data_IF_783158938945
#
_entry.id   IF_783158938945
#
_cell.length_a   1.000
_cell.length_b   1.000
_cell.length_c   1.000
_cell.angle_alpha   90.00
_cell.angle_beta   90.00
_cell.angle_gamma   90.00
#
_symmetry.space_group_name_H-M   'P 1'
#
loop_
_entity.id
_entity.type
_entity.pdbx_description
1 polymer ?
#
# COMPACT_ATOMS: atom_id res chain seq x y z
N UNK A 1 21.14 31.66 58.99
CA UNK A 1 19.85 29.91 58.95
C UNK A 1 20.30 29.08 58.15
N UNK A 2 20.08 27.78 58.42
CA UNK A 2 20.29 26.84 57.93
C UNK A 2 20.26 26.13 56.60
N UNK A 3 20.88 25.64 55.80
CA UNK A 3 21.56 24.09 55.72
C UNK A 3 20.45 23.36 54.89
N UNK A 4 20.80 22.49 53.67
CA UNK A 4 20.27 21.59 52.93
C UNK A 4 21.05 21.19 51.83
N UNK A 5 21.78 20.29 51.87
CA UNK A 5 22.27 19.48 50.51
C UNK A 5 21.37 18.17 50.48
N UNK A 6 20.41 17.89 49.68
CA UNK A 6 19.99 16.54 50.34
C UNK A 6 20.38 16.30 48.67
N UNK A 7 21.31 14.60 48.63
CA UNK A 7 21.28 13.99 48.40
C UNK A 7 19.73 12.57 47.87
N UNK A 8 19.24 12.70 46.88
CA UNK A 8 18.79 11.65 46.05
C UNK A 8 18.88 10.35 45.46
N UNK A 9 18.99 9.11 46.43
CA UNK A 9 19.33 8.14 45.36
C UNK A 9 17.49 7.57 44.75
N UNK A 10 17.12 7.41 43.86
CA UNK A 10 16.08 6.62 43.59
C UNK A 10 16.05 5.35 42.85
N UNK A 11 16.49 4.35 42.74
CA UNK A 11 16.40 2.94 41.91
C UNK A 11 16.73 2.40 41.14
N UNK A 12 17.87 1.72 41.14
CA UNK A 12 18.02 0.39 40.04
C UNK A 12 17.62 -0.74 40.32
N UNK A 13 16.57 -0.93 39.36
CA UNK A 13 16.02 -2.36 39.51
C UNK A 13 15.94 -3.03 37.52
N UNK A 14 16.65 -3.66 37.54
CA UNK A 14 17.45 -5.28 36.85
C UNK A 14 15.93 -5.84 36.07
N UNK A 15 16.33 -5.64 35.23
CA UNK A 15 15.89 -6.94 34.02
C UNK A 15 14.11 -7.01 33.75
N UNK A 16 14.41 -8.06 32.60
CA UNK A 16 15.32 -8.28 31.40
C UNK A 16 13.54 -8.42 29.95
N UNK A 17 13.83 -7.77 29.05
CA UNK A 17 13.20 -8.38 27.39
C UNK A 17 14.72 -8.81 27.01
N UNK A 18 15.42 -10.12 26.79
CA UNK A 18 16.24 -11.26 26.08
C UNK A 18 15.25 -12.14 25.62
N UNK A 19 15.01 -12.32 24.31
CA UNK A 19 14.69 -13.17 23.58
C UNK A 19 15.66 -12.90 22.38
N UNK A 20 16.44 -13.53 22.53
CA UNK A 20 17.30 -13.61 20.81
C UNK A 20 16.98 -14.37 19.95
N UNK A 21 16.68 -14.84 18.89
CA UNK A 21 16.65 -15.93 18.25
C UNK A 21 18.04 -15.63 17.41
N UNK A 22 18.98 -16.35 17.55
CA UNK A 22 19.79 -16.38 16.95
C UNK A 22 20.27 -17.41 15.31
N UNK A 23 19.90 -16.54 14.34
CA UNK A 23 19.57 -17.88 13.14
C UNK A 23 21.63 -17.70 13.29
N UNK A 24 21.88 -19.53 12.63
CA UNK A 24 22.71 -19.88 12.18
C UNK A 24 23.26 -19.85 11.07
N UNK A 25 23.55 -19.50 10.62
CA UNK A 25 24.05 -19.33 8.61
C UNK A 25 25.36 -20.34 8.97
N UNK A 26 25.36 -21.66 8.99
CA UNK A 26 26.42 -22.41 8.30
C UNK A 26 26.15 -23.64 7.80
N UNK A 27 25.83 -24.51 6.98
CA UNK A 27 25.68 -25.42 5.77
C UNK A 27 24.18 -25.41 5.88
N UNK A 28 24.11 -25.61 3.92
CA UNK A 28 24.33 -26.70 3.47
C UNK A 28 24.81 -26.15 1.75
N UNK A 29 26.15 -26.18 1.14
CA UNK A 29 25.97 -26.12 -0.22
C UNK A 29 25.74 -27.75 -0.96
N UNK A 30 24.69 -27.74 -1.44
CA UNK A 30 24.55 -29.10 -2.10
C UNK A 30 23.26 -28.98 -3.11
N UNK A 31 23.74 -29.45 -5.02
CA UNK A 31 22.79 -28.82 -5.34
C UNK A 31 21.83 -29.98 -5.67
N UNK A 32 20.16 -29.31 -5.88
CA UNK A 32 19.24 -29.98 -6.19
C UNK A 32 18.39 -28.98 -6.99
N UNK A 33 18.29 -28.94 -8.63
CA UNK A 33 17.30 -28.53 -9.56
C UNK A 33 16.07 -28.88 -8.71
N UNK A 34 15.38 -28.18 -8.32
CA UNK A 34 14.04 -28.40 -8.11
C UNK A 34 13.08 -27.38 -9.33
N UNK A 35 12.18 -27.89 -10.03
CA UNK A 35 11.52 -27.06 -11.15
C UNK A 35 10.44 -26.28 -10.05
N UNK A 36 9.78 -25.56 -10.79
CA UNK A 36 9.49 -24.14 -10.46
C UNK A 36 7.76 -24.27 -10.19
N UNK A 37 7.32 -24.34 -8.95
CA UNK A 37 6.16 -24.69 -8.35
C UNK A 37 5.10 -24.13 -9.25
N UNK A 38 4.31 -25.20 -9.87
CA UNK A 38 2.63 -24.60 -10.68
C UNK A 38 2.28 -24.35 -9.47
N UNK A 39 1.56 -22.78 -9.08
CA UNK A 39 0.68 -22.83 -8.66
C UNK A 39 -0.51 -21.53 -9.25
N UNK A 40 -1.34 -21.78 -10.68
CA UNK A 40 -1.53 -20.98 -11.03
C UNK A 40 -3.29 -21.20 -10.56
N UNK A 41 -3.33 -22.53 -9.66
CA UNK A 41 -4.81 -23.30 -9.87
C UNK A 41 -6.01 -22.98 -8.17
N UNK A 42 -4.94 -22.28 -7.26
CA UNK A 42 -5.34 -21.70 -5.76
C UNK A 42 -5.84 -20.25 -5.75
N UNK A 43 -6.10 -19.84 -6.89
CA UNK A 43 -6.82 -18.96 -6.46
C UNK A 43 -8.56 -19.01 -6.81
N UNK A 44 -8.98 -20.16 -7.83
CA UNK A 44 -10.16 -20.56 -8.10
C UNK A 44 -11.38 -21.37 -6.88
N UNK A 45 -10.61 -21.33 -6.03
CA UNK A 45 -11.01 -21.92 -4.81
C UNK A 45 -12.31 -21.38 -3.63
N UNK A 46 -12.32 -19.91 -4.09
CA UNK A 46 -12.59 -18.82 -3.31
C UNK A 46 -14.63 -18.27 -3.31
N UNK A 47 -15.17 -19.39 -3.18
CA UNK A 47 -16.67 -18.79 -2.97
C UNK A 47 -16.66 -17.75 -3.15
N UNK A 48 -17.25 -16.46 -4.02
CA UNK A 48 -17.66 -15.77 -4.12
C UNK A 48 -17.13 -14.30 -4.82
N UNK A 49 -15.88 -14.94 -5.39
CA UNK A 49 -15.15 -14.08 -6.80
C UNK A 49 -16.30 -13.96 -7.83
N UNK A 50 -16.55 -12.54 -7.79
CA UNK A 50 -17.49 -12.42 -8.85
C UNK A 50 -16.18 -12.46 -10.31
N UNK A 51 -16.64 -13.63 -11.23
CA UNK A 51 -15.66 -13.23 -12.58
C UNK A 51 -15.84 -12.14 -12.90
N UNK A 52 -14.79 -11.41 -13.16
CA UNK A 52 -14.31 -9.90 -13.22
C UNK A 52 -14.08 -10.06 -15.06
N UNK A 53 -14.39 -9.30 -16.19
CA UNK A 53 -14.34 -9.53 -17.50
C UNK A 53 -13.10 -9.34 -18.15
N UNK A 54 -12.27 -8.43 -16.49
CA UNK A 54 -10.83 -8.03 -17.13
C UNK A 54 -10.10 -8.46 -15.80
N UNK A 55 -8.58 -8.23 -16.01
CA UNK A 55 -7.59 -8.31 -14.40
C UNK A 55 -6.20 -7.68 -14.60
N UNK A 56 -6.58 -7.02 -13.70
CA UNK A 56 -5.41 -6.48 -12.65
C UNK A 56 -3.80 -6.71 -12.32
N UNK A 57 -2.94 -6.83 -13.19
CA UNK A 57 -1.60 -7.19 -12.23
C UNK A 57 -0.83 -6.53 -11.18
N UNK A 58 -1.04 -5.26 -11.05
CA UNK A 58 -0.23 -4.40 -10.42
C UNK A 58 -1.17 -2.97 -10.23
N UNK A 59 -0.12 -2.26 -9.28
CA UNK A 59 -0.58 -1.20 -9.16
C UNK A 59 0.67 0.08 -9.01
N UNK A 60 0.35 1.02 -9.56
CA UNK A 60 1.67 1.98 -9.21
C UNK A 60 0.71 3.34 -9.05
N UNK A 61 1.43 4.02 -7.77
CA UNK A 61 1.48 5.26 -7.31
C UNK A 61 2.15 6.21 -6.98
N UNK A 62 1.67 7.15 -7.95
CA UNK A 62 2.28 8.41 -8.36
C UNK A 62 2.14 9.73 -7.71
N UNK A 63 2.66 10.64 -7.74
CA UNK A 63 2.33 12.25 -7.32
C UNK A 63 2.23 12.58 -9.02
N UNK A 64 0.60 13.58 -8.93
CA UNK A 64 0.77 13.98 -10.37
C UNK A 64 1.71 15.03 -11.09
N UNK A 65 2.30 15.49 -10.52
CA UNK A 65 3.02 16.93 -10.95
C UNK A 65 1.96 18.34 -11.03
N UNK A 66 0.59 18.16 -10.09
CA UNK A 66 -0.36 18.98 -10.37
C UNK A 66 -0.47 20.02 -9.13
N UNK A 67 -1.17 20.91 -9.22
CA UNK A 67 -1.97 21.45 -7.89
C UNK A 67 -2.49 20.42 -7.58
N UNK A 68 -3.45 20.98 -6.22
CA UNK A 68 -4.08 20.29 -6.10
C UNK A 68 -6.04 20.32 -6.63
N UNK A 69 -6.02 21.23 -7.96
CA UNK A 69 -6.77 20.97 -8.68
C UNK A 69 -7.13 19.83 -9.32
N UNK A 70 -8.31 19.28 -9.78
CA UNK A 70 -9.07 18.22 -10.32
C UNK A 70 -9.20 18.67 -11.51
N UNK A 71 -8.16 18.44 -12.80
CA UNK A 71 -8.09 18.81 -14.39
C UNK A 71 -8.22 17.54 -14.80
N UNK A 72 -8.75 18.16 -16.10
CA UNK A 72 -9.11 16.88 -17.06
C UNK A 72 -7.72 16.10 -18.39
N UNK A 73 -6.66 16.76 -17.72
CA UNK A 73 -5.49 16.39 -17.81
C UNK A 73 -4.91 15.12 -16.75
N UNK A 74 -5.05 15.72 -15.40
CA UNK A 74 -4.56 14.47 -14.48
C UNK A 74 -5.68 13.11 -14.68
N UNK A 75 -6.82 13.64 -14.65
CA UNK A 75 -7.72 12.86 -15.01
C UNK A 75 -8.09 11.51 -16.11
N UNK A 76 -7.15 12.22 -17.19
CA UNK A 76 -6.72 11.32 -17.96
C UNK A 76 -5.51 10.55 -17.92
N UNK A 77 -4.53 10.74 -17.01
CA UNK A 77 -3.55 10.18 -17.06
C UNK A 77 -3.84 8.48 -15.78
N UNK A 78 -4.41 8.52 -15.22
CA UNK A 78 -4.52 8.04 -13.54
C UNK A 78 -5.78 6.91 -13.63
N UNK A 79 -6.06 5.82 -13.51
CA UNK A 79 -7.37 5.34 -13.46
C UNK A 79 -8.12 6.05 -11.79
N UNK A 80 -7.36 6.19 -11.24
CA UNK A 80 -8.20 7.15 -9.81
C UNK A 80 -7.01 8.36 -9.55
N UNK A 81 -7.58 9.28 -9.21
CA UNK A 81 -7.30 10.56 -8.18
C UNK A 81 -7.47 10.59 -6.83
N UNK A 82 -6.55 11.15 -6.08
CA UNK A 82 -6.82 11.28 -4.69
C UNK A 82 -6.47 12.64 -4.18
N UNK A 83 -7.21 13.45 -3.76
CA UNK A 83 -7.08 15.00 -3.86
C UNK A 83 -7.29 14.90 -2.34
N UNK A 84 -6.53 16.27 -1.85
CA UNK A 84 -5.71 16.76 -0.32
C UNK A 84 -6.83 16.17 0.56
N UNK A 85 -7.61 16.05 0.47
CA UNK A 85 -9.02 15.81 1.50
C UNK A 85 -9.57 14.13 2.11
N UNK A 86 -8.20 13.83 0.83
CA UNK A 86 -8.87 11.92 1.13
C UNK A 86 -9.86 11.53 -0.06
N UNK A 87 -10.26 12.07 -0.74
CA UNK A 87 -11.32 11.72 -1.55
C UNK A 87 -10.67 11.40 -2.65
N UNK A 88 -11.21 9.93 -3.01
CA UNK A 88 -11.05 9.19 -4.10
C UNK A 88 -11.80 9.67 -5.27
N UNK A 89 -11.66 10.08 -6.67
CA UNK A 89 -12.29 10.52 -7.78
C UNK A 89 -11.76 9.51 -8.73
N UNK A 90 -12.85 8.81 -10.19
CA UNK A 90 -12.22 8.16 -11.06
C UNK A 90 -11.95 9.05 -11.78
N UNK A 91 -10.45 8.45 -12.34
CA UNK A 91 -9.84 8.98 -13.90
C UNK A 91 -11.33 8.53 -15.18
N UNK A 92 -10.52 9.57 -16.45
CA UNK A 92 -10.76 9.16 -17.57
C UNK A 92 -11.30 7.44 -17.84
N UNK A 93 -10.14 6.72 -17.68
CA UNK A 93 -10.33 5.34 -17.98
C UNK A 93 -10.47 4.64 -17.14
N UNK A 94 -11.31 3.76 -17.28
CA UNK A 94 -11.39 2.70 -16.01
C UNK A 94 -10.35 1.20 -16.06
N UNK A 95 -9.97 0.90 -15.09
CA UNK A 95 -8.88 -0.20 -14.76
C UNK A 95 -9.52 -1.05 -16.06
N UNK A 96 -10.83 -1.85 -16.32
CA UNK A 96 -10.69 -2.12 -17.60
C UNK A 96 -9.78 -1.69 -18.82
N UNK A 97 -9.72 -0.50 -18.94
CA UNK A 97 -8.88 -0.24 -20.62
C UNK A 97 -7.66 -0.37 -20.09
N UNK A 98 -7.26 -0.95 -19.09
CA UNK A 98 -5.78 -1.26 -19.02
C UNK A 98 -5.64 -2.61 -19.71
N UNK A 99 -6.71 -3.41 -20.46
CA UNK A 99 -6.39 -4.62 -20.96
C UNK A 99 -5.71 -4.12 -22.15
N UNK A 100 -4.58 -5.08 -22.68
CA UNK A 100 -4.23 -4.86 -24.12
C UNK A 100 -5.21 -5.50 -24.81
N UNK A 101 -5.10 -4.98 -26.00
CA UNK A 101 -4.21 -4.52 -26.54
C UNK A 101 -4.35 -2.90 -26.00
N UNK A 102 -3.47 -2.17 -25.84
CA UNK A 102 -3.59 -0.48 -25.53
C UNK A 102 -2.95 0.59 -26.41
N UNK A 103 -4.16 1.43 -27.10
CA UNK A 103 -4.92 2.28 -28.02
C UNK A 103 -4.23 3.49 -27.34
N UNK A 104 -3.64 4.54 -28.01
CA UNK A 104 -3.28 5.88 -27.33
C UNK A 104 -4.59 6.42 -27.41
N UNK A 105 -4.64 7.14 -25.83
CA UNK A 105 -5.77 8.21 -25.94
C UNK A 105 -7.08 7.20 -25.22
N UNK A 106 -7.32 5.22 -25.42
CA UNK A 106 -8.17 4.52 -24.95
C UNK A 106 -7.53 4.27 -23.44
N UNK A 107 -6.47 4.89 -22.59
CA UNK A 107 -6.00 4.10 -21.40
C UNK A 107 -6.10 5.26 -20.37
N UNK A 108 -5.25 4.67 -18.81
CA UNK A 108 -4.45 5.31 -19.02
C UNK A 108 -2.94 5.27 -18.84
N UNK A 109 -2.50 6.01 -19.47
CA UNK A 109 -1.30 6.11 -19.63
C UNK A 109 -0.14 6.66 -18.46
N UNK A 110 0.30 6.34 -17.59
CA UNK A 110 0.94 6.96 -16.38
C UNK A 110 2.55 6.58 -16.27
N UNK A 111 2.65 4.97 -16.92
CA UNK A 111 3.78 4.78 -16.62
C UNK A 111 4.65 3.86 -17.40
N UNK A 112 6.05 4.98 -18.39
CA UNK A 112 6.32 4.57 -19.12
C UNK A 112 6.57 2.62 -19.89
N UNK A 113 6.01 2.56 -20.45
CA UNK A 113 6.01 0.72 -21.25
C UNK A 113 6.02 -0.25 -20.36
N UNK A 114 4.93 0.38 -19.25
CA UNK A 114 4.09 -0.54 -18.21
C UNK A 114 3.02 -0.09 -17.64
N UNK A 115 2.11 -0.01 -18.63
CA UNK A 115 0.84 0.55 -18.81
C UNK A 115 -0.25 -1.04 -18.54
N UNK A 116 0.21 -1.95 -19.42
CA UNK A 116 -0.55 -3.37 -19.51
C UNK A 116 -0.82 -3.77 -18.16
N UNK A 117 -2.07 -4.11 -17.85
CA UNK A 117 -2.54 -4.97 -16.69
C UNK A 117 -2.38 -4.15 -15.64
N UNK A 118 -1.85 -2.81 -15.68
CA UNK A 118 -1.01 -1.94 -14.41
C UNK A 118 -2.73 -0.46 -14.13
N UNK A 119 -3.28 -0.53 -12.68
CA UNK A 119 -3.66 0.47 -12.45
C UNK A 119 -2.89 1.59 -11.83
N UNK A 120 -3.02 2.89 -12.20
CA UNK A 120 -2.56 4.33 -11.94
C UNK A 120 -3.39 4.73 -10.92
N UNK A 121 -2.99 5.25 -9.61
CA UNK A 121 -3.11 5.93 -8.74
C UNK A 121 -2.60 7.07 -8.59
N UNK A 122 -3.09 8.47 -8.73
CA UNK A 122 -2.42 9.22 -8.38
C UNK A 122 -2.72 10.09 -7.66
N UNK A 123 -1.56 11.01 -6.65
CA UNK A 123 -2.02 11.49 -5.65
C UNK A 123 -2.12 13.42 -6.08
N UNK A 124 -2.87 13.98 -6.08
CA UNK A 124 -3.29 15.61 -6.31
C UNK A 124 -1.67 16.44 -5.49
N UNK A 125 -0.82 17.11 -6.36
CA UNK A 125 -0.18 17.43 -5.49
C UNK A 125 1.58 17.99 -6.57
N UNK A 126 2.62 18.44 -5.72
CA UNK A 126 3.93 18.19 -6.74
C UNK A 126 3.98 19.45 -7.61
N UNK A 127 3.09 20.18 -8.37
CA UNK A 127 3.77 21.30 -8.65
C UNK A 127 4.46 22.28 -7.88
N UNK A 128 5.52 22.76 -8.36
CA UNK A 128 6.82 22.98 -7.78
C UNK A 128 7.66 22.65 -7.35
N UNK A 129 7.55 21.31 -6.76
CA UNK A 129 8.55 20.59 -6.29
C UNK A 129 10.00 20.11 -7.20
N UNK A 130 10.66 20.05 -6.30
CA UNK A 130 12.11 19.58 -6.92
C UNK A 130 13.08 19.14 -6.02
N UNK A 131 13.26 17.86 -6.80
CA UNK A 131 14.15 16.39 -6.13
C UNK A 131 15.04 17.22 -5.28
N UNK A 132 16.39 18.20 -6.45
CA UNK A 132 17.70 18.43 -6.08
C UNK A 132 17.63 20.09 -5.80
N UNK A 133 18.57 20.68 -5.03
CA UNK A 133 17.91 20.31 -3.65
C UNK A 133 16.38 19.87 -3.25
N UNK A 134 15.85 19.37 -2.47
CA UNK A 134 15.10 18.91 -2.52
C UNK A 134 13.89 19.71 -1.89
N UNK A 135 12.99 19.75 -2.34
CA UNK A 135 11.55 21.02 -2.06
C UNK A 135 10.47 19.59 -2.46
N UNK A 136 9.48 19.86 -1.22
CA UNK A 136 7.76 19.71 -1.62
C UNK A 136 7.32 20.72 -2.52
N UNK A 137 7.83 21.88 -2.81
CA UNK A 137 6.72 22.67 -3.47
C UNK A 137 5.85 23.42 -2.92
N UNK A 138 4.99 23.97 -3.84
CA UNK A 138 3.83 24.64 -3.11
C UNK A 138 2.54 23.63 -2.51
N UNK A 139 2.27 22.54 -3.21
CA UNK A 139 1.35 21.60 -3.13
C UNK A 139 1.89 20.33 -2.43
N UNK A 140 2.15 19.91 -1.46
CA UNK A 140 2.78 18.20 -0.60
C UNK A 140 1.64 17.23 -0.98
N UNK A 141 1.90 16.22 -1.00
CA UNK A 141 0.80 15.70 -0.76
C UNK A 141 0.91 15.28 0.75
N UNK A 142 -0.63 14.87 1.02
CA UNK A 142 -0.66 14.52 2.62
C UNK A 142 -0.29 13.10 2.75
N UNK A 143 -0.53 13.15 4.43
CA UNK A 143 -0.32 11.51 5.09
C UNK A 143 -1.72 10.66 4.72
N UNK A 144 -2.59 11.76 4.75
CA UNK A 144 -4.23 11.32 4.71
C UNK A 144 -4.50 11.07 2.96
N UNK A 145 -3.45 11.73 1.77
CA UNK A 145 -4.07 11.42 0.66
C UNK A 145 -3.05 9.43 0.21
N UNK A 146 -1.67 9.70 1.27
CA UNK A 146 -1.51 8.28 1.09
C UNK A 146 -2.15 7.57 1.62
N UNK A 147 -2.40 7.67 2.58
CA UNK A 147 -3.42 6.16 3.44
C UNK A 147 -4.46 6.19 2.47
N UNK A 148 -4.99 6.96 2.02
CA UNK A 148 -6.79 6.43 1.33
C UNK A 148 -5.94 5.82 0.14
N UNK A 149 -4.43 6.19 -0.50
CA UNK A 149 -3.75 5.66 -1.77
C UNK A 149 -4.10 4.20 -1.02
N UNK A 150 -3.43 3.48 0.20
CA UNK A 150 -3.06 2.40 0.78
C UNK A 150 -4.05 1.59 0.95
N UNK A 151 -5.70 2.32 1.03
CA UNK A 151 -6.76 1.58 1.33
C UNK A 151 -7.51 0.96 0.22
N UNK A 152 -7.37 2.08 -1.09
CA UNK A 152 -7.86 1.50 -2.93
C UNK A 152 -6.95 0.53 -2.83
N UNK A 153 -5.52 0.64 -2.96
CA UNK A 153 -4.47 -0.32 -3.55
C UNK A 153 -5.10 -1.51 -2.85
N UNK A 154 -4.91 -1.65 -1.92
CA UNK A 154 -5.95 -2.59 -0.53
C UNK A 154 -6.65 -3.30 -1.06
N UNK A 155 -7.75 -2.62 -1.49
CA UNK A 155 -9.02 -3.09 -2.48
C UNK A 155 -8.72 -3.60 -3.30
N UNK A 156 -8.28 -2.93 -4.57
CA UNK A 156 -7.52 -3.71 -6.15
C UNK A 156 -6.77 -5.04 -5.57
N UNK A 157 -6.10 -5.47 -5.13
CA UNK A 157 -5.10 -6.46 -4.95
C UNK A 157 -5.66 -7.39 -4.25
N UNK A 158 -7.02 -7.07 -3.09
CA UNK A 158 -7.90 -8.66 -2.85
C UNK A 158 -8.82 -8.43 -4.04
N UNK A 159 -9.09 -7.91 -4.79
CA UNK A 159 -10.26 -7.84 -5.92
C UNK A 159 -9.70 -8.59 -7.01
N UNK A 160 -8.46 -8.20 -7.59
CA UNK A 160 -7.74 -9.02 -8.70
C UNK A 160 -6.74 -9.98 -7.83
N UNK A 161 -6.54 -10.52 -6.69
CA UNK A 161 -6.08 -11.48 -6.18
C UNK A 161 -4.34 -11.53 -6.44
N UNK A 162 -4.17 -9.72 -6.56
CA UNK A 162 -2.58 -9.15 -6.30
C UNK A 162 -1.50 -9.85 -5.55
N UNK A 163 -0.32 -10.20 -5.38
CA UNK A 163 0.56 -10.50 -4.41
C UNK A 163 1.26 -9.09 -3.88
N UNK A 164 1.79 -8.70 -2.88
CA UNK A 164 2.21 -7.52 -2.75
C UNK A 164 3.94 -7.34 -3.01
N UNK A 165 3.97 -7.21 -3.49
CA UNK A 165 5.53 -7.13 -3.71
C UNK A 165 6.27 -6.06 -4.35
N UNK A 166 7.74 -5.92 -4.90
CA UNK A 166 8.48 -4.69 -5.31
C UNK A 166 8.03 -5.00 -6.70
N UNK A 167 7.13 -5.73 -7.40
CA UNK A 167 7.26 -5.86 -8.74
C UNK A 167 6.09 -5.41 -8.91
N UNK A 168 4.85 -5.82 -8.48
CA UNK A 168 3.84 -5.45 -8.17
C UNK A 168 2.91 -4.42 -7.56
N UNK A 169 3.26 -3.75 -6.76
CA UNK A 169 3.04 -2.64 -5.82
C UNK A 169 3.94 -1.65 -5.90
N UNK A 170 4.18 -0.82 -6.54
CA UNK A 170 4.72 0.19 -6.57
C UNK A 170 4.44 1.90 -6.13
N UNK A 171 5.91 2.38 -6.46
CA UNK A 171 5.86 3.68 -6.31
C UNK A 171 6.52 4.12 -7.53
N UNK A 172 6.18 5.19 -8.73
CA UNK A 172 6.61 5.49 -9.74
C UNK A 172 8.11 5.64 -9.76
N UNK A 173 9.01 6.15 -8.90
CA UNK A 173 10.42 5.94 -8.71
C UNK A 173 10.78 4.57 -8.46
N UNK A 174 10.32 3.39 -8.10
CA UNK A 174 10.95 2.35 -8.16
C UNK A 174 10.93 1.51 -9.17
N UNK A 175 10.10 1.98 -10.36
CA UNK A 175 9.85 1.33 -11.55
C UNK A 175 11.10 0.85 -12.48
N UNK A 176 11.96 1.45 -12.32
CA UNK A 176 13.04 1.45 -13.05
C UNK A 176 14.09 0.62 -12.66
N UNK A 177 14.55 0.73 -10.77
CA UNK A 177 15.14 -0.34 -10.39
C UNK A 177 14.61 -1.32 -10.17
N UNK A 178 13.12 -1.69 -9.98
CA UNK A 178 12.89 -3.19 -9.40
C UNK A 178 12.19 -3.93 -11.30
N UNK A 179 11.77 -2.92 -12.17
CA UNK A 179 11.44 -3.72 -13.23
C UNK A 179 12.55 -3.26 -14.47
N UNK A 180 13.72 -3.39 -14.65
CA UNK A 180 14.64 -2.35 -15.36
C UNK A 180 14.02 -1.63 -16.41
N UNK A 181 13.19 -0.92 -16.37
CA UNK A 181 12.45 -0.27 -17.29
C UNK A 181 12.57 1.33 -17.52
N UNK A 182 13.03 1.72 -17.79
CA UNK A 182 13.85 3.20 -17.99
C UNK A 182 12.64 4.46 -18.24
N UNK A 183 12.34 4.98 -17.28
CA UNK A 183 11.41 5.70 -16.59
C UNK A 183 11.60 7.15 -16.79
N UNK A 184 13.09 7.70 -17.30
CA UNK A 184 13.18 8.70 -17.70
C UNK A 184 13.43 9.85 -16.49
N UNK A 185 14.08 9.63 -15.19
CA UNK A 185 14.19 10.53 -14.07
C UNK A 185 13.05 10.70 -13.38
N UNK A 186 11.94 9.58 -13.50
CA UNK A 186 10.85 10.10 -12.51
C UNK A 186 11.37 9.41 -11.27
N UNK A 187 11.34 10.45 -10.21
CA UNK A 187 11.14 10.25 -8.67
C UNK A 187 10.32 10.48 -7.72
N UNK A 188 9.20 10.08 -8.37
CA UNK A 188 7.63 10.22 -7.56
C UNK A 188 7.49 8.66 -7.12
N UNK A 189 7.56 8.49 -5.76
CA UNK A 189 7.74 9.48 -4.45
C UNK A 189 9.13 8.58 -3.92
N UNK A 190 9.78 9.57 -3.80
CA UNK A 190 11.22 9.83 -2.95
C UNK A 190 10.68 10.00 -1.77
N UNK A 191 9.94 10.54 -1.06
CA UNK A 191 9.92 11.26 0.01
C UNK A 191 8.21 11.39 0.23
N UNK A 192 8.39 11.36 1.95
CA UNK A 192 6.91 11.76 2.16
C UNK A 192 7.17 12.77 3.37
N UNK A 193 6.48 13.80 2.68
CA UNK A 193 6.24 15.34 3.73
C UNK A 193 6.32 15.41 4.78
N UNK A 194 5.42 14.40 5.31
CA UNK A 194 4.96 14.56 7.09
C UNK A 194 6.08 13.49 8.11
N UNK A 195 7.21 12.65 7.17
CA UNK A 195 7.57 12.22 7.99
C UNK A 195 9.05 11.45 6.95
N UNK A 196 9.73 12.50 7.06
CA UNK A 196 11.63 12.91 6.96
C UNK A 196 12.46 11.98 7.25
N UNK A 197 12.04 10.97 7.95
CA UNK A 197 12.64 9.67 7.90
C UNK A 197 12.75 8.49 7.32
N UNK A 198 11.83 8.57 6.22
CA UNK A 198 11.52 7.71 5.07
C UNK A 198 11.67 8.25 3.39
N UNK A 199 13.18 8.16 3.69
CA UNK A 199 13.99 8.85 2.05
C UNK A 199 14.72 8.02 1.19
N UNK A 200 13.99 8.16 -0.60
CA UNK A 200 14.35 7.26 -1.25
C UNK A 200 13.14 5.92 -1.52
N UNK A 201 13.77 5.94 -3.18
CA UNK A 201 12.53 4.81 -4.13
C UNK A 201 12.28 3.73 -3.32
N UNK A 202 13.51 3.25 -2.34
CA UNK A 202 13.01 1.96 -1.58
C UNK A 202 12.32 2.26 -0.52
N UNK A 203 12.60 2.62 0.16
CA UNK A 203 11.83 2.82 1.52
C UNK A 203 10.93 3.34 2.14
N UNK A 204 10.35 4.41 0.70
CA UNK A 204 9.09 4.94 0.46
C UNK A 204 7.97 3.50 0.18
N UNK A 205 8.82 2.89 -0.69
CA UNK A 205 8.17 2.07 -1.55
C UNK A 205 7.52 0.57 -0.48
N UNK A 206 9.00 0.36 0.24
CA UNK A 206 8.38 -0.84 1.21
C UNK A 206 7.57 -0.40 2.50
N UNK A 207 7.84 1.30 2.61
CA UNK A 207 6.62 1.61 3.63
C UNK A 207 5.40 1.36 3.32
N UNK A 208 4.95 1.67 2.15
CA UNK A 208 4.23 1.56 1.09
C UNK A 208 3.32 0.30 1.18
N UNK A 209 4.12 -0.68 0.61
CA UNK A 209 3.66 -2.14 0.50
C UNK A 209 3.38 -2.33 2.12
N UNK A 210 4.17 -2.04 3.18
CA UNK A 210 4.02 -2.89 4.34
C UNK A 210 2.62 -2.31 5.15
N UNK A 211 2.11 -1.12 4.71
CA UNK A 211 1.06 -0.59 4.75
C UNK A 211 -0.47 -1.02 4.32
N UNK A 212 0.12 -1.41 2.88
CA UNK A 212 -1.16 -2.41 2.06
C UNK A 212 -1.33 -3.56 2.89
N UNK A 213 -0.19 -4.11 3.12
CA UNK A 213 -0.32 -5.67 3.23
C UNK A 213 -1.47 -5.73 4.99
N UNK A 214 -1.00 -4.63 5.70
CA UNK A 214 -1.92 -4.48 7.15
C UNK A 214 -3.09 -4.24 6.98
N UNK A 215 -3.52 -3.80 5.74
CA UNK A 215 -5.19 -2.96 5.77
C UNK A 215 -5.87 -3.87 4.88
N UNK A 216 -5.04 -5.20 4.02
CA UNK A 216 -5.36 -6.53 3.42
C UNK A 216 -5.86 -7.11 4.44
N UNK A 217 -4.54 -7.43 5.39
CA UNK A 217 -5.02 -8.68 6.68
C UNK A 217 -6.01 -7.98 7.52
N UNK A 218 -6.23 -6.65 7.62
CA UNK A 218 -7.12 -5.97 8.21
C UNK A 218 -8.84 -6.21 7.97
N UNK A 219 -8.75 -6.31 6.47
CA UNK A 219 -10.01 -6.58 6.25
C UNK A 219 -10.31 -8.23 5.43
N UNK A 220 -9.11 -8.52 5.61
CA UNK A 220 -9.53 -9.64 5.43
C UNK A 220 -9.39 -11.24 6.64
N UNK A 221 -9.46 -10.51 7.91
CA UNK A 221 -9.59 -11.32 8.77
C UNK A 221 -10.94 -10.17 10.25
N UNK A 222 -11.33 -9.18 9.43
CA UNK A 222 -12.51 -8.71 10.29
C UNK A 222 -13.35 -9.76 10.15
N UNK A 223 -13.83 -10.19 11.35
CA UNK A 223 -15.19 -10.89 11.57
C UNK A 223 -16.36 -10.36 10.86
N UNK A 224 -17.26 -11.24 9.85
CA UNK A 224 -18.00 -10.80 9.88
C UNK A 224 -19.10 -11.02 10.87
N UNK A 225 -19.64 -10.15 11.47
CA UNK A 225 -20.91 -9.82 12.64
C UNK A 225 -21.94 -10.56 12.26
N UNK A 226 -21.94 -11.82 12.38
CA UNK A 226 -23.21 -12.38 12.41
C UNK A 226 -24.26 -11.75 13.08
N UNK A 227 -25.17 -11.48 12.03
CA UNK A 227 -26.64 -10.52 12.71
C UNK A 227 -26.91 -11.22 13.95
N UNK A 228 -27.27 -12.96 13.86
CA UNK A 228 -27.61 -14.33 14.65
C UNK A 228 -26.29 -13.91 16.03
N UNK A 229 -25.06 -14.10 16.17
CA UNK A 229 -24.39 -13.89 17.05
C UNK A 229 -24.89 -12.97 18.03
N UNK A 230 -25.20 -12.07 18.15
CA UNK A 230 -25.94 -10.84 18.88
C UNK A 230 -27.13 -11.41 19.11
N UNK A 231 -28.15 -11.97 18.37
CA UNK A 231 -29.46 -12.72 18.34
C UNK A 231 -29.70 -13.50 19.69
N UNK A 232 -28.37 -14.25 19.49
CA UNK A 232 -28.03 -15.77 20.45
C UNK A 232 -27.30 -15.29 21.10
N UNK A 233 -26.81 -14.33 21.61
CA UNK A 233 -26.46 -13.95 22.93
C UNK A 233 -27.24 -13.16 23.65
N UNK A 234 -28.61 -12.57 22.68
CA UNK A 234 -29.38 -12.09 23.90
C UNK A 234 -30.46 -12.94 24.13
N UNK A 235 -30.89 -14.17 23.51
CA UNK A 235 -31.44 -15.24 24.16
C UNK A 235 -30.62 -15.80 25.12
N UNK A 236 -29.89 -16.11 24.95
CA UNK A 236 -29.34 -17.06 25.97
C UNK A 236 -28.97 -16.49 27.33
N UNK A 237 -28.89 -14.64 27.66
CA UNK A 237 -28.90 -14.07 28.96
C UNK A 237 -30.55 -13.94 29.30
N UNK A 238 -31.77 -14.30 28.29
CA UNK A 238 -33.09 -14.16 29.03
C UNK A 238 -33.30 -15.71 28.95
N UNK A 239 -33.21 -16.62 28.69
CA UNK A 239 -33.60 -18.24 29.40
C UNK A 239 -32.54 -18.53 30.12
N UNK A 240 -31.12 -18.74 30.14
CA UNK A 240 -30.17 -19.21 31.17
C UNK A 240 -29.89 -18.84 32.41
N UNK A 241 -31.05 -18.14 33.24
CA UNK A 241 -31.42 -17.94 34.39
C UNK A 241 -32.19 -18.66 35.27
N UNK A 242 -31.61 -19.50 35.42
CA UNK A 242 -32.18 -20.35 36.58
C UNK A 242 -31.67 -22.09 36.20
N UNK A 243 -30.50 -22.40 37.25
CA UNK A 243 -30.58 -23.90 37.54
C UNK A 243 -30.64 -23.70 39.76
N UNK A 244 -31.64 -24.41 39.80
CA UNK A 244 -31.87 -24.41 41.18
C UNK A 244 -30.98 -23.96 42.27
#
# INVERSE_FOLDING_TARGET
MRAGVLKGQVARDLLPWRLGIMFNWKQVAAGQRTSPPQKMDALSSRKGLVKMDYLIKGVILHWTASSYNLTPNVLKHYNFVIDQFAKVHDGLHPLAHQTPPLNSGKYAAHTRRHNSYQAGIGLLGMHGAKEKPFSYGKYPITAIQFMAAVKLTATICIDHGITVTPQTVLTHAEVQDNLGIKQRGKWDITNLPWNSSIIGATAVGSHYRNLVRVEMDRRLTKPTQSPWAALFSAIAAKFGGKKT
#
